data_IF_555872010341
#
_entry.id   IF_555872010341
#
_cell.length_a   1.000
_cell.length_b   1.000
_cell.length_c   1.000
_cell.angle_alpha   90.00
_cell.angle_beta   90.00
_cell.angle_gamma   90.00
#
_symmetry.space_group_name_H-M   'P 1'
#
loop_
_entity.id
_entity.type
_entity.pdbx_description
1 polymer ?
#
# COMPACT_ATOMS: atom_id res chain seq x y z
N UNK A 1 -13.00 3.59 10.07
CA UNK A 1 -11.90 2.57 9.80
C UNK A 1 -12.27 1.36 10.44
N UNK A 2 -13.25 0.66 11.16
CA UNK A 2 -13.54 -0.31 11.80
C UNK A 2 -14.82 -1.03 10.29
N UNK A 3 -15.37 -0.80 9.22
CA UNK A 3 -15.72 -1.16 8.38
C UNK A 3 -14.42 -1.70 7.19
N UNK A 4 -13.23 -0.98 7.37
CA UNK A 4 -12.36 -1.71 6.55
C UNK A 4 -12.06 -2.79 6.61
N UNK A 5 -11.45 -2.47 7.79
CA UNK A 5 -11.06 -3.67 8.69
C UNK A 5 -11.93 -4.76 9.02
N UNK A 6 -12.91 -4.82 9.06
CA UNK A 6 -14.20 -5.96 8.80
C UNK A 6 -14.25 -6.53 7.37
N UNK A 7 -13.79 -5.94 6.53
CA UNK A 7 -14.04 -5.98 4.85
C UNK A 7 -12.62 -6.81 4.82
N UNK A 8 -11.49 -6.37 4.98
CA UNK A 8 -10.46 -6.41 4.32
C UNK A 8 -9.65 -7.54 4.73
N UNK A 9 -9.61 -7.41 6.25
CA UNK A 9 -8.89 -8.66 7.15
C UNK A 9 -9.82 -9.68 7.66
N UNK A 10 -10.92 -9.45 7.85
CA UNK A 10 -12.00 -10.53 8.07
C UNK A 10 -12.56 -10.72 7.08
N UNK A 11 -12.84 -10.32 5.92
CA UNK A 11 -13.28 -10.64 5.05
C UNK A 11 -15.07 -10.54 4.84
N UNK A 12 -15.30 -9.63 5.45
CA UNK A 12 -16.93 -9.66 5.33
C UNK A 12 -17.45 -8.51 4.05
N UNK A 13 -18.35 -9.41 3.77
CA UNK A 13 -19.15 -8.40 2.26
C UNK A 13 -19.19 -6.62 3.10
N UNK A 14 -19.15 -6.00 1.85
CA UNK A 14 -18.88 -4.12 2.39
C UNK A 14 -20.33 -4.06 2.91
N UNK A 15 -21.68 -4.82 2.56
CA UNK A 15 -22.90 -3.95 3.16
C UNK A 15 -22.64 -4.84 4.51
N UNK A 16 -22.12 -6.11 5.24
CA UNK A 16 -22.17 -6.55 6.43
C UNK A 16 -21.16 -5.61 7.05
N UNK A 17 -19.93 -5.65 6.30
CA UNK A 17 -18.79 -5.03 7.43
C UNK A 17 -19.21 -3.27 7.95
N UNK A 18 -20.02 -2.69 7.04
CA UNK A 18 -20.54 -1.33 6.94
C UNK A 18 -21.50 -1.29 8.29
N UNK A 19 -22.56 -2.42 8.56
CA UNK A 19 -23.47 -2.35 9.75
C UNK A 19 -22.95 -3.06 10.46
N UNK A 20 -21.80 -4.17 10.45
CA UNK A 20 -21.75 -4.25 12.16
C UNK A 20 -20.60 -3.62 12.80
N UNK A 21 -20.08 -2.36 12.03
CA UNK A 21 -19.20 -1.64 12.04
C UNK A 21 -19.96 -0.29 13.21
N UNK A 22 -21.38 -0.36 12.47
CA UNK A 22 -22.32 0.77 12.82
C UNK A 22 -22.96 0.45 14.46
N UNK A 23 -22.69 -0.97 15.00
CA UNK A 23 -23.31 -0.98 15.76
C UNK A 23 -22.16 -0.67 17.25
N UNK A 24 -21.12 -0.92 16.41
CA UNK A 24 -19.88 0.21 17.89
C UNK A 24 -19.64 1.47 17.69
N UNK A 25 -19.32 2.34 18.97
CA UNK A 25 -19.35 3.97 19.16
C UNK A 25 -18.24 3.98 18.63
N UNK A 26 -16.96 3.25 19.26
CA UNK A 26 -15.46 3.24 19.01
C UNK A 26 -15.13 1.71 19.31
N UNK A 27 -13.63 2.09 18.86
CA UNK A 27 -12.62 0.99 19.10
C UNK A 27 -12.74 -0.23 20.66
N UNK A 28 -12.97 0.64 21.58
CA UNK A 28 -13.21 -0.03 22.91
C UNK A 28 -14.25 -0.87 23.15
N UNK A 29 -16.01 -0.29 22.71
CA UNK A 29 -17.22 -0.69 22.19
C UNK A 29 -16.98 -1.96 21.92
N UNK A 30 -16.21 -1.79 20.28
CA UNK A 30 -16.00 -3.40 19.56
C UNK A 30 -15.22 -4.19 20.41
N UNK A 31 -14.35 -3.86 20.78
CA UNK A 31 -13.47 -4.90 21.60
C UNK A 31 -13.87 -5.47 23.10
N UNK A 32 -14.75 -4.54 23.72
CA UNK A 32 -15.54 -5.01 25.03
C UNK A 32 -17.08 -6.04 24.40
N UNK A 33 -17.31 -6.11 23.51
CA UNK A 33 -18.46 -6.72 22.99
C UNK A 33 -17.98 -8.33 23.34
N UNK A 34 -19.16 -9.05 24.08
CA UNK A 34 -19.48 -10.66 24.07
C UNK A 34 -19.69 -11.02 22.60
N UNK A 35 -19.30 -12.25 22.79
CA UNK A 35 -19.94 -13.47 21.37
C UNK A 35 -21.37 -13.37 20.72
N UNK A 36 -22.29 -13.22 22.23
CA UNK A 36 -23.45 -13.31 22.16
C UNK A 36 -24.47 -12.34 21.61
N UNK A 37 -23.69 -10.70 21.96
CA UNK A 37 -24.37 -10.11 21.49
C UNK A 37 -23.61 -9.42 19.97
N UNK A 38 -22.31 -10.22 19.33
CA UNK A 38 -22.18 -10.05 17.54
C UNK A 38 -23.32 -11.06 17.27
N UNK A 39 -23.69 -12.00 18.07
CA UNK A 39 -24.79 -13.03 16.91
C UNK A 39 -26.29 -12.34 16.98
N UNK A 40 -26.47 -11.31 18.07
CA UNK A 40 -27.39 -10.58 18.09
C UNK A 40 -27.41 -9.12 17.47
N UNK A 41 -26.52 -8.59 16.93
CA UNK A 41 -26.80 -7.77 15.87
C UNK A 41 -27.33 -7.58 14.99
N UNK A 42 -28.64 -6.69 14.64
CA UNK A 42 -29.25 -6.78 13.83
C UNK A 42 -29.21 -5.23 12.89
N UNK A 43 -29.85 -5.18 11.78
CA UNK A 43 -29.31 -3.99 10.47
C UNK A 43 -29.78 -2.94 11.34
N UNK A 44 -29.22 -1.71 10.88
CA UNK A 44 -30.09 -0.40 11.18
C UNK A 44 -31.52 -0.42 11.38
N UNK A 45 -32.09 0.48 11.54
CA UNK A 45 -33.86 1.17 11.39
C UNK A 45 -33.95 0.56 10.01
N UNK A 46 -34.81 -0.01 9.60
CA UNK A 46 -35.54 0.37 8.21
C UNK A 46 -34.27 -0.93 7.29
N UNK A 47 -33.66 -2.00 7.79
CA UNK A 47 -33.20 -3.06 6.80
C UNK A 47 -33.22 -4.37 7.16
N UNK A 48 -33.13 -5.29 6.41
CA UNK A 48 -33.27 -6.37 6.57
C UNK A 48 -32.16 -7.08 7.62
N UNK A 49 -32.50 -7.82 8.82
CA UNK A 49 -31.69 -8.59 9.91
C UNK A 49 -30.58 -8.93 8.90
N UNK A 50 -29.08 -8.39 9.26
CA UNK A 50 -28.19 -9.05 9.07
C UNK A 50 -28.01 -10.28 9.87
N UNK A 51 -27.53 -11.61 8.97
CA UNK A 51 -27.47 -12.45 9.17
C UNK A 51 -25.54 -12.78 9.58
N UNK A 52 -24.76 -13.14 10.22
CA UNK A 52 -23.79 -13.48 10.25
C UNK A 52 -23.46 -15.05 10.68
N UNK A 53 -22.83 -15.70 9.50
CA UNK A 53 -22.24 -17.30 9.83
C UNK A 53 -21.67 -16.91 11.08
N UNK A 54 -21.64 -18.61 11.44
CA UNK A 54 -20.87 -18.85 12.69
C UNK A 54 -19.24 -18.39 12.30
N UNK A 55 -18.77 -19.11 11.22
CA UNK A 55 -17.78 -18.59 10.47
C UNK A 55 -17.25 -17.00 10.64
N UNK A 56 -18.38 -16.25 10.30
CA UNK A 56 -17.89 -14.96 10.33
C UNK A 56 -17.90 -14.26 11.67
N UNK A 57 -18.51 -15.15 12.35
CA UNK A 57 -18.75 -14.77 14.17
C UNK A 57 -17.38 -15.13 14.93
N UNK A 58 -16.79 -16.45 14.67
CA UNK A 58 -15.63 -16.48 14.83
C UNK A 58 -14.49 -15.75 14.61
N UNK A 59 -14.28 -15.53 13.47
CA UNK A 59 -13.46 -14.57 12.64
C UNK A 59 -13.35 -13.46 13.29
N UNK A 60 -14.61 -12.55 13.60
CA UNK A 60 -14.39 -11.36 14.24
C UNK A 60 -14.14 -11.46 16.14
N UNK A 61 -14.25 -12.34 16.27
CA UNK A 61 -13.97 -13.03 17.90
C UNK A 61 -12.32 -13.15 17.54
N UNK A 62 -11.95 -14.06 16.66
CA UNK A 62 -10.39 -14.00 16.57
C UNK A 62 -9.74 -12.73 16.26
N UNK A 63 -10.10 -12.15 15.63
CA UNK A 63 -9.86 -10.75 15.01
C UNK A 63 -10.00 -9.51 16.47
N UNK A 64 -10.96 -9.85 17.06
CA UNK A 64 -10.80 -9.13 18.58
C UNK A 64 -9.50 -9.58 19.24
N UNK A 65 -9.10 -10.26 19.36
CA UNK A 65 -8.30 -10.83 20.10
C UNK A 65 -6.76 -11.10 19.72
N UNK A 66 -6.53 -10.83 18.27
CA UNK A 66 -5.41 -10.46 18.15
C UNK A 66 -4.33 -9.71 18.04
N UNK A 67 -4.65 -8.61 18.70
CA UNK A 67 -4.22 -7.50 19.44
C UNK A 67 -4.16 -6.75 17.93
N UNK A 68 -4.35 -6.72 17.04
CA UNK A 68 -4.45 -5.81 16.04
C UNK A 68 -5.28 -4.41 15.59
N UNK A 69 -6.17 -4.21 16.95
CA UNK A 69 -6.70 -2.90 17.36
C UNK A 69 -6.19 -2.77 18.43
N UNK A 70 -5.92 -1.66 18.71
CA UNK A 70 -5.32 -1.25 20.40
C UNK A 70 -6.60 0.12 20.96
N UNK A 71 -6.81 0.31 21.86
CA UNK A 71 -7.38 1.63 22.84
C UNK A 71 -6.13 2.51 23.03
N UNK A 72 -5.03 2.36 23.05
CA UNK A 72 -3.76 3.20 23.57
C UNK A 72 -3.47 4.27 21.96
N UNK A 73 -3.89 3.37 20.96
CA UNK A 73 -3.59 4.24 19.59
C UNK A 73 -4.79 4.86 19.18
N UNK A 74 -4.65 6.09 18.51
CA UNK A 74 -6.08 7.13 17.97
C UNK A 74 -6.62 5.81 16.92
N UNK A 75 -7.89 6.23 16.33
CA UNK A 75 -8.55 6.04 15.02
C UNK A 75 -7.76 5.61 13.97
N UNK A 76 -7.08 7.08 13.67
CA UNK A 76 -6.33 7.00 12.67
C UNK A 76 -4.71 6.08 12.64
N UNK A 77 -4.40 6.13 13.99
CA UNK A 77 -3.26 4.97 13.64
C UNK A 77 -3.60 3.41 13.64
N UNK A 78 -4.82 3.29 14.24
CA UNK A 78 -5.46 2.17 14.04
C UNK A 78 -5.88 1.92 12.54
N UNK A 79 -6.25 2.79 11.85
CA UNK A 79 -6.56 2.71 10.51
C UNK A 79 -5.39 2.20 9.99
N UNK A 80 -4.25 3.52 10.13
CA UNK A 80 -3.13 2.99 9.01
C UNK A 80 -2.35 1.61 9.65
N UNK A 81 -2.14 1.19 10.70
CA UNK A 81 -1.81 -0.31 10.97
C UNK A 81 -3.05 -1.23 10.19
N UNK A 82 -4.32 -1.00 9.93
CA UNK A 82 -5.26 -1.75 9.16
C UNK A 82 -4.36 -1.96 7.70
N UNK A 83 -4.32 -0.69 7.01
CA UNK A 83 -3.96 -0.28 5.99
C UNK A 83 -2.82 -1.11 5.38
N UNK A 84 -1.96 -0.95 6.27
CA UNK A 84 -0.46 -1.41 6.14
C UNK A 84 -0.31 -3.27 6.67
N UNK A 85 -1.10 -4.02 7.35
CA UNK A 85 -1.24 -5.37 7.26
C UNK A 85 -1.84 -5.95 6.22
N UNK A 86 -2.96 -4.97 5.73
CA UNK A 86 -3.96 -5.35 4.87
C UNK A 86 -2.49 -5.56 3.18
N UNK A 87 -1.68 -4.33 2.87
CA UNK A 87 -1.10 -4.09 2.08
C UNK A 87 0.05 -5.39 2.39
N UNK A 88 0.52 -5.21 3.47
CA UNK A 88 1.61 -6.96 3.83
C UNK A 88 1.14 -8.06 3.27
N UNK A 89 -0.35 -8.69 3.87
CA UNK A 89 -0.75 -9.87 3.59
C UNK A 89 -0.85 -9.62 2.08
N UNK A 90 -1.09 -8.99 1.40
CA UNK A 90 -1.47 -9.26 -0.14
C UNK A 90 0.14 -9.41 -0.54
N UNK A 91 1.19 -8.83 -0.03
CA UNK A 91 2.14 -9.41 -0.68
C UNK A 91 2.65 -10.72 -0.09
N UNK A 92 2.73 -10.83 0.78
CA UNK A 92 2.87 -12.27 0.93
C UNK A 92 2.00 -13.44 0.41
N UNK A 93 0.53 -13.14 -0.04
CA UNK A 93 -0.65 -14.30 -0.69
C UNK A 93 0.19 -14.15 -1.90
N UNK A 94 0.25 -12.84 -2.58
CA UNK A 94 1.04 -12.49 -4.14
C UNK A 94 2.68 -13.88 -4.15
N UNK A 95 3.38 -13.36 -3.05
CA UNK A 95 4.90 -14.24 -3.49
C UNK A 95 4.30 -15.56 -2.77
N UNK A 96 3.45 -15.93 -2.17
CA UNK A 96 2.59 -17.78 -1.79
C UNK A 96 2.18 -18.26 -3.44
N UNK A 97 1.84 -17.76 -4.03
CA UNK A 97 0.82 -18.10 -5.48
C UNK A 97 1.59 -18.23 -6.84
N UNK A 98 3.01 -17.14 -6.51
CA UNK A 98 3.74 -17.92 -7.96
C UNK A 98 3.89 -18.91 -8.45
N UNK A 99 4.06 -18.75 -9.50
CA UNK A 99 4.52 -20.26 -9.88
C UNK A 99 5.79 -20.04 -11.51
N UNK A 100 5.95 -21.18 -11.85
CA UNK A 100 7.01 -20.98 -12.82
C UNK A 100 6.77 -20.18 -14.14
N UNK A 101 5.23 -20.31 -14.39
CA UNK A 101 4.71 -19.53 -15.58
C UNK A 101 4.29 -18.13 -15.11
N UNK A 102 4.51 -17.40 -13.82
CA UNK A 102 4.34 -16.35 -13.56
C UNK A 102 5.48 -15.24 -13.69
N UNK A 103 6.89 -16.44 -13.39
CA UNK A 103 7.91 -15.68 -13.93
C UNK A 103 8.36 -15.29 -15.25
N UNK A 104 8.34 -15.52 -16.29
CA UNK A 104 8.17 -15.47 -17.42
C UNK A 104 9.85 -15.15 -18.21
N UNK A 105 10.62 -16.19 -17.19
CA UNK A 105 11.68 -15.60 -17.71
C UNK A 105 12.39 -15.32 -19.20
N UNK A 106 13.17 -14.13 -19.42
CA UNK A 106 13.48 -13.87 -20.48
C UNK A 106 14.75 -14.70 -20.99
N UNK A 107 14.34 -15.34 -22.31
CA UNK A 107 15.66 -16.42 -22.97
C UNK A 107 17.07 -15.46 -22.84
N UNK A 108 16.72 -14.32 -23.48
CA UNK A 108 17.91 -12.97 -23.70
C UNK A 108 18.74 -12.54 -22.52
N UNK A 109 17.78 -12.35 -21.80
CA UNK A 109 18.69 -12.11 -20.09
C UNK A 109 19.42 -13.27 -19.55
N UNK A 110 18.77 -14.57 -19.96
CA UNK A 110 19.34 -15.86 -19.04
C UNK A 110 20.40 -16.54 -19.74
N UNK A 111 20.74 -15.76 -21.26
CA UNK A 111 22.25 -15.98 -21.29
C UNK A 111 23.06 -14.33 -21.73
N UNK A 112 22.67 -13.70 -21.31
CA UNK A 112 23.02 -12.14 -21.59
C UNK A 112 23.67 -12.40 -20.10
N UNK A 113 23.25 -12.60 -19.18
CA UNK A 113 23.12 -12.16 -17.73
C UNK A 113 24.26 -13.55 -17.21
N UNK A 114 24.69 -14.74 -18.03
CA UNK A 114 25.38 -15.70 -17.91
C UNK A 114 24.80 -16.27 -16.24
N UNK A 115 23.52 -16.61 -16.42
CA UNK A 115 22.72 -17.30 -15.41
C UNK A 115 22.81 -18.89 -15.75
N UNK A 116 23.85 -19.89 -15.20
CA UNK A 116 23.85 -21.36 -15.09
C UNK A 116 23.57 -22.25 -14.67
N UNK A 117 22.86 -21.77 -13.46
CA UNK A 117 21.88 -22.74 -13.23
C UNK A 117 20.69 -22.56 -12.48
N UNK A 118 19.38 -23.81 -12.52
CA UNK A 118 18.42 -23.04 -12.11
C UNK A 118 18.13 -21.87 -11.00
N UNK A 119 18.77 -22.47 -10.33
CA UNK A 119 18.88 -21.16 -8.78
C UNK A 119 18.82 -19.82 -9.43
N UNK A 120 20.14 -19.79 -10.27
CA UNK A 120 20.23 -18.14 -10.61
C UNK A 120 18.82 -17.93 -11.30
N UNK A 121 18.38 -18.77 -12.55
CA UNK A 121 17.50 -18.15 -13.57
C UNK A 121 16.06 -18.08 -12.34
N UNK A 122 15.69 -18.93 -11.70
CA UNK A 122 14.67 -18.72 -10.98
C UNK A 122 14.69 -17.62 -10.04
N UNK A 123 15.64 -17.72 -8.92
CA UNK A 123 15.83 -16.39 -7.95
C UNK A 123 16.03 -14.88 -8.26
N UNK A 124 16.33 -14.94 -9.21
CA UNK A 124 16.63 -13.29 -9.64
C UNK A 124 14.85 -13.02 -10.60
N UNK A 125 14.30 -14.32 -10.92
CA UNK A 125 13.00 -13.85 -11.54
C UNK A 125 12.39 -13.81 -10.45
N UNK A 126 12.02 -14.94 -9.67
CA UNK A 126 11.28 -14.00 -8.54
C UNK A 126 11.55 -13.02 -7.95
N UNK A 127 12.44 -12.47 -7.73
CA UNK A 127 12.68 -11.14 -6.57
C UNK A 127 12.75 -10.16 -7.88
N UNK A 128 12.67 -10.09 -9.50
CA UNK A 128 11.95 -9.14 -10.39
C UNK A 128 10.39 -9.34 -10.04
N UNK A 129 9.71 -10.16 -10.29
CA UNK A 129 8.12 -10.33 -10.16
C UNK A 129 7.56 -9.85 -8.80
N UNK A 130 8.34 -10.29 -7.92
CA UNK A 130 7.80 -9.71 -6.54
C UNK A 130 7.86 -8.08 -6.14
N UNK A 131 9.25 -7.72 -6.64
CA UNK A 131 9.49 -6.15 -6.92
C UNK A 131 8.66 -5.23 -7.42
N UNK A 132 8.22 -5.99 -8.50
CA UNK A 132 7.42 -5.34 -9.61
C UNK A 132 5.96 -5.13 -9.31
N UNK A 133 5.59 -6.18 -8.47
CA UNK A 133 4.29 -6.09 -8.09
C UNK A 133 4.00 -5.39 -6.67
N UNK A 134 5.17 -5.42 -5.57
CA UNK A 134 5.55 -4.49 -4.32
C UNK A 134 5.51 -2.82 -5.08
N UNK A 135 6.24 -2.64 -6.11
CA UNK A 135 5.98 -0.96 -6.32
C UNK A 135 4.89 -0.48 -7.24
N UNK A 136 3.97 -1.48 -7.89
CA UNK A 136 3.06 -1.08 -8.23
C UNK A 136 1.72 -1.26 -7.77
N UNK A 137 1.50 -1.97 -6.54
CA UNK A 137 0.67 -1.32 -5.07
C UNK A 137 0.91 -0.87 -4.92
N UNK A 138 2.28 0.02 -4.00
CA UNK A 138 2.81 0.75 -3.40
C UNK A 138 2.29 2.49 -3.68
N UNK A 139 1.72 2.60 -4.96
CA UNK A 139 0.84 3.98 -5.33
C UNK A 139 -0.70 4.01 -4.21
N UNK A 140 -1.03 2.60 -4.70
CA UNK A 140 -2.52 3.20 -4.04
C UNK A 140 -2.07 2.55 -2.27
N UNK A 141 -1.19 1.62 -1.90
CA UNK A 141 -0.65 1.86 -0.74
C UNK A 141 -0.80 3.19 0.17
N UNK A 142 0.16 4.29 -0.96
CA UNK A 142 0.47 5.51 -0.26
C UNK A 142 -0.47 6.33 -0.71
N UNK A 143 -1.41 6.71 -1.33
CA UNK A 143 -2.83 7.38 -1.20
C UNK A 143 -3.83 6.59 -0.18
N UNK A 144 -3.72 5.65 0.05
CA UNK A 144 -4.28 5.17 1.60
C UNK A 144 -4.03 5.51 2.99
N UNK A 145 -2.70 5.79 2.77
CA UNK A 145 -1.82 6.70 3.69
C UNK A 145 -2.12 8.13 3.66
N UNK A 146 -1.75 8.40 3.18
CA UNK A 146 -2.71 9.97 2.90
C UNK A 146 -4.42 10.29 3.28
N UNK A 147 -5.20 9.49 2.21
CA UNK A 147 -5.95 9.79 3.23
C UNK A 147 -6.69 9.25 4.73
N UNK A 148 -5.88 8.40 5.11
CA UNK A 148 -6.14 8.48 6.41
C UNK A 148 -4.94 9.12 7.88
N UNK A 149 -4.17 10.41 7.21
CA UNK A 149 -3.37 11.24 7.95
C UNK A 149 -4.25 12.21 8.56
N UNK A 150 -5.27 12.78 8.26
CA UNK A 150 -6.13 13.56 8.77
C UNK A 150 -7.60 13.38 8.63
N UNK A 151 -8.96 14.10 9.25
CA UNK A 151 -9.68 14.10 8.73
C UNK A 151 -10.50 15.05 7.59
N UNK A 152 -9.25 16.38 7.29
CA UNK A 152 -9.43 16.66 6.75
C UNK A 152 -9.06 16.82 5.27
N UNK A 153 -8.53 15.39 5.07
CA UNK A 153 -8.24 14.84 3.56
C UNK A 153 -9.20 13.98 3.09
N UNK A 154 -9.59 14.52 1.82
CA UNK A 154 -10.20 13.77 0.61
C UNK A 154 -9.95 12.74 -0.51
N UNK A 155 -10.11 12.18 -1.12
CA UNK A 155 -10.04 11.96 -2.50
C UNK A 155 -10.30 13.19 -3.57
N UNK A 156 -9.73 13.57 -3.94
CA UNK A 156 -9.90 14.29 -5.10
C UNK A 156 -10.82 14.31 -6.10
N UNK A 157 -11.75 14.56 -6.65
CA UNK A 157 -12.50 14.28 -8.07
C UNK A 157 -12.14 13.96 -9.42
N UNK A 158 -11.01 14.78 -9.48
CA UNK A 158 -10.71 14.98 -10.87
C UNK A 158 -9.49 14.26 -11.14
N UNK A 159 -8.09 14.77 -11.70
CA UNK A 159 -6.69 14.34 -11.99
C UNK A 159 -5.90 14.92 -11.14
N UNK A 160 -6.40 15.42 -9.88
CA UNK A 160 -5.26 15.36 -8.11
C UNK A 160 -6.09 13.97 -7.49
N UNK A 161 -4.98 13.80 -6.68
CA UNK A 161 -5.01 12.28 -6.21
C UNK A 161 -5.98 12.60 -4.83
N UNK A 162 -5.65 13.97 -3.93
CA UNK A 162 -6.22 14.46 -2.78
C UNK A 162 -6.34 15.51 -2.99
N UNK A 163 -7.52 16.25 -1.83
CA UNK A 163 -7.53 17.47 -1.30
C UNK A 163 -7.65 17.44 0.09
N UNK A 164 -7.24 18.53 0.60
CA UNK A 164 -7.22 18.85 1.62
C UNK A 164 -7.70 20.09 2.01
N UNK A 165 -8.45 20.26 2.81
CA UNK A 165 -9.07 21.21 3.64
C UNK A 165 -8.55 22.29 4.93
N UNK A 166 -8.24 23.28 4.58
CA UNK A 166 -7.65 24.09 5.83
C UNK A 166 -8.35 24.21 6.82
N UNK A 167 -8.03 24.85 8.15
CA UNK A 167 -8.56 25.65 9.12
C UNK A 167 -9.63 26.52 8.31
N UNK A 168 -9.16 27.39 7.68
CA UNK A 168 -9.54 28.93 6.69
C UNK A 168 -10.71 28.28 5.75
N UNK A 169 -10.90 26.94 5.72
CA UNK A 169 -11.38 26.77 4.73
C UNK A 169 -11.24 27.00 3.33
N UNK A 170 -9.90 27.66 2.82
CA UNK A 170 -9.29 27.06 1.78
C UNK A 170 -9.26 25.50 1.64
N UNK A 171 -8.78 25.56 0.39
CA UNK A 171 -8.11 24.00 -0.24
C UNK A 171 -7.11 24.06 -1.19
N UNK A 172 -5.95 23.33 -0.40
CA UNK A 172 -4.99 22.52 -0.95
C UNK A 172 -5.41 21.45 -1.93
N UNK A 173 -5.08 21.58 -3.18
CA UNK A 173 -4.78 20.61 -4.12
C UNK A 173 -3.71 19.65 -4.22
N UNK A 174 -3.62 18.15 -4.54
CA UNK A 174 -1.87 17.72 -4.58
C UNK A 174 -1.97 16.55 -5.04
N UNK A 175 -1.17 16.50 -6.00
CA UNK A 175 -0.51 15.45 -6.96
C UNK A 175 0.44 14.79 -6.11
N UNK A 176 0.34 13.31 -6.43
CA UNK A 176 1.27 12.48 -5.35
C UNK A 176 2.39 12.11 -6.39
N UNK A 177 2.87 11.73 -5.70
CA UNK A 177 4.19 10.98 -6.68
C UNK A 177 5.29 10.24 -5.69
N UNK A 178 5.77 8.61 -5.76
CA UNK A 178 6.30 7.90 -5.02
C UNK A 178 7.45 8.74 -4.59
N UNK A 179 8.17 9.38 -5.57
CA UNK A 179 9.45 10.30 -5.32
C UNK A 179 10.31 11.26 -6.41
N UNK A 180 11.15 11.80 -6.10
CA UNK A 180 11.79 12.64 -6.36
C UNK A 180 12.58 12.17 -8.11
N UNK A 181 12.05 10.75 -8.23
CA UNK A 181 13.23 10.29 -9.60
C UNK A 181 11.65 9.93 -10.84
N UNK A 182 10.42 10.42 -10.55
CA UNK A 182 9.21 9.89 -11.05
C UNK A 182 9.05 10.67 -12.39
N UNK A 183 9.56 11.58 -12.43
CA UNK A 183 8.80 12.38 -12.72
C UNK A 183 9.56 12.96 -14.44
N UNK A 184 9.02 13.21 -15.66
CA UNK A 184 9.63 13.78 -17.06
C UNK A 184 9.04 15.27 -17.07
N UNK A 185 9.77 15.86 -18.43
CA UNK A 185 9.50 17.49 -18.61
C UNK A 185 8.31 17.61 -19.08
N UNK A 186 7.38 16.71 -19.79
CA UNK A 186 5.98 16.99 -20.32
C UNK A 186 5.19 16.71 -18.79
N UNK A 187 5.22 16.09 -18.19
CA UNK A 187 4.72 15.85 -17.17
C UNK A 187 4.62 17.29 -16.20
N UNK A 188 5.59 17.62 -15.69
CA UNK A 188 5.85 18.54 -14.62
C UNK A 188 5.46 20.04 -15.69
N UNK A 189 5.55 19.82 -16.72
CA UNK A 189 5.12 21.29 -17.62
C UNK A 189 3.68 21.19 -17.79
N UNK A 190 3.07 20.21 -17.74
CA UNK A 190 1.68 19.72 -17.47
C UNK A 190 1.10 20.66 -16.51
N UNK A 191 1.77 20.02 -15.47
CA UNK A 191 1.40 20.25 -13.84
C UNK A 191 1.83 21.32 -13.72
N UNK A 192 2.28 22.56 -13.93
CA UNK A 192 2.74 23.55 -13.67
C UNK A 192 1.38 24.33 -14.14
N UNK A 193 1.29 24.09 -15.27
CA UNK A 193 -0.25 24.94 -15.41
C UNK A 193 -1.37 24.62 -14.62
N UNK A 194 -1.18 23.77 -14.43
CA UNK A 194 -2.43 22.89 -13.49
C UNK A 194 -2.03 23.98 -12.02
N UNK A 195 -1.47 23.69 -11.76
CA UNK A 195 -1.32 24.22 -10.25
C UNK A 195 -1.54 25.80 -10.79
N UNK A 196 -1.07 26.38 -11.09
CA UNK A 196 -1.21 27.69 -12.00
C UNK A 196 -2.88 28.21 -11.95
N UNK A 197 -3.84 27.24 -12.60
CA UNK A 197 -5.24 27.67 -12.34
C UNK A 197 -5.36 27.41 -11.58
N UNK A 198 -5.11 26.47 -10.41
CA UNK A 198 -6.18 26.28 -8.66
C UNK A 198 -5.40 27.72 -8.15
N UNK A 199 -3.91 27.80 -8.18
CA UNK A 199 -3.62 29.25 -7.58
C UNK A 199 -4.36 30.77 -8.13
N UNK A 200 -4.84 30.50 -9.10
CA UNK A 200 -5.64 31.44 -9.54
C UNK A 200 -7.31 31.07 -9.55
N UNK A 201 -8.15 30.22 -9.38
CA UNK A 201 -9.24 30.34 -8.49
C UNK A 201 -9.24 30.94 -6.79
N UNK A 202 -7.94 31.14 -6.52
CA UNK A 202 -7.58 30.90 -5.03
C UNK A 202 -7.75 30.26 -4.08
N UNK A 203 -6.90 28.95 -4.74
CA UNK A 203 -7.13 27.72 -3.75
C UNK A 203 -5.38 27.30 -3.68
N UNK A 204 -4.96 26.68 -2.84
CA UNK A 204 -3.57 25.93 -3.14
C UNK A 204 -3.20 24.67 -3.79
N UNK A 205 -1.66 24.58 -4.35
CA UNK A 205 -1.87 23.56 -5.28
C UNK A 205 -0.31 22.87 -5.12
N UNK A 206 -0.01 21.88 -5.12
CA UNK A 206 1.05 20.99 -5.18
C UNK A 206 1.96 19.47 -5.81
N UNK A 207 2.98 19.74 -6.14
CA UNK A 207 3.50 18.39 -6.16
C UNK A 207 4.03 17.89 -4.86
N UNK A 208 3.51 16.86 -4.32
CA UNK A 208 4.12 16.04 -3.09
C UNK A 208 4.69 14.82 -3.69
N UNK A 209 5.74 14.86 -2.46
CA UNK A 209 6.83 13.44 -3.04
C UNK A 209 6.86 12.57 -1.92
N UNK A 210 6.49 11.31 -1.79
CA UNK A 210 5.87 10.80 -0.91
C UNK A 210 7.57 10.36 0.04
N UNK A 211 8.64 10.50 -0.54
CA UNK A 211 9.54 10.45 -0.04
C UNK A 211 10.93 11.05 -0.43
N UNK A 212 12.12 11.44 0.08
CA UNK A 212 13.18 12.05 -0.72
C UNK A 212 13.49 13.22 0.58
N UNK A 213 14.14 13.97 -0.66
CA UNK A 213 14.81 15.72 0.48
C UNK A 213 15.09 16.11 -1.20
N UNK A 214 14.70 17.41 -0.78
CA UNK A 214 14.75 18.67 -1.32
C UNK A 214 16.66 18.90 -1.91
N UNK A 215 17.32 18.52 -1.17
CA UNK A 215 18.83 18.22 -1.38
C UNK A 215 19.45 17.44 -2.26
N UNK A 216 18.35 16.38 -2.69
CA UNK A 216 18.92 15.53 -3.68
C UNK A 216 19.11 15.84 -4.78
N UNK A 217 20.21 15.34 -5.47
CA UNK A 217 20.35 15.59 -6.59
C UNK A 217 19.77 14.50 -7.71
N UNK A 218 18.58 14.71 -8.11
CA UNK A 218 18.22 13.71 -9.21
C UNK A 218 17.43 15.05 -10.24
N UNK A 219 16.99 13.93 -11.28
CA UNK A 219 17.13 14.12 -12.81
C UNK A 219 15.17 15.45 -12.43
N UNK A 220 14.53 14.39 -11.43
CA UNK A 220 13.27 15.34 -11.75
C UNK A 220 13.49 16.54 -11.05
N UNK A 221 14.62 16.79 -10.12
CA UNK A 221 14.48 17.51 -8.85
C UNK A 221 15.16 18.89 -10.04
N UNK A 222 15.85 18.67 -11.02
CA UNK A 222 16.60 19.60 -11.80
C UNK A 222 15.55 19.81 -12.52
N UNK A 223 14.48 19.59 -13.16
CA UNK A 223 13.84 19.51 -14.06
C UNK A 223 12.41 20.59 -13.41
N UNK A 224 12.31 20.02 -12.00
CA UNK A 224 11.13 21.67 -11.22
C UNK A 224 11.69 22.49 -11.59
N UNK A 225 13.19 22.50 -10.66
CA UNK A 225 14.01 24.18 -10.99
C UNK A 225 14.04 24.67 -12.28
N UNK A 226 13.92 24.17 -12.86
CA UNK A 226 13.93 25.04 -14.57
C UNK A 226 12.54 25.06 -14.86
N UNK A 227 11.42 24.14 -14.87
CA UNK A 227 9.80 24.18 -15.38
C UNK A 227 9.16 24.62 -14.27
N UNK A 228 9.04 24.85 -13.14
CA UNK A 228 8.23 24.90 -12.64
C UNK A 228 8.64 26.09 -11.49
N UNK A 229 8.04 27.22 -12.10
CA UNK A 229 8.24 28.16 -11.37
C UNK A 229 7.95 28.64 -9.95
N UNK A 230 8.76 29.14 -8.93
CA UNK A 230 8.86 29.16 -7.16
C UNK A 230 8.34 27.97 -7.29
N UNK A 231 9.36 26.23 -7.29
CA UNK A 231 9.65 25.09 -7.38
C UNK A 231 9.05 24.71 -6.28
N UNK A 232 9.70 25.83 -5.06
CA UNK A 232 9.79 25.52 -3.67
C UNK A 232 8.87 25.41 -3.16
N UNK A 233 8.16 26.64 -3.29
CA UNK A 233 6.65 26.78 -2.86
C UNK A 233 5.76 26.14 -3.37
N UNK A 234 5.83 25.27 -4.59
CA UNK A 234 4.53 24.22 -5.39
C UNK A 234 5.17 23.23 -4.96
N UNK A 235 6.25 22.71 -4.30
CA UNK A 235 6.24 21.31 -3.96
C UNK A 235 6.58 20.95 -1.89
N UNK A 236 5.85 19.55 -1.71
CA UNK A 236 5.93 19.26 -0.50
C UNK A 236 6.91 18.00 -0.36
N UNK A 237 8.15 17.75 -0.23
CA UNK A 237 9.38 16.36 -0.50
C UNK A 237 9.07 16.06 1.05
N UNK A 238 9.02 14.54 0.92
CA UNK A 238 9.36 13.11 2.05
C UNK A 238 8.62 13.93 3.56
N UNK A 239 8.91 14.36 4.37
CA UNK A 239 8.76 14.53 5.48
C UNK A 239 7.50 16.26 5.02
N UNK A 240 8.17 16.75 4.47
CA UNK A 240 7.34 18.13 4.49
C UNK A 240 5.54 17.51 4.06
N UNK A 241 5.55 16.86 2.84
CA UNK A 241 4.59 15.95 2.50
C UNK A 241 3.32 15.48 3.87
N UNK A 242 4.21 14.96 4.56
CA UNK A 242 3.40 14.03 5.58
C UNK A 242 2.96 15.14 6.47
N UNK A 243 4.13 15.91 6.82
CA UNK A 243 3.64 16.80 8.13
C UNK A 243 2.70 17.78 7.60
N UNK A 244 2.34 18.28 6.25
CA UNK A 244 1.87 18.92 5.70
C UNK A 244 0.23 18.33 6.06
N UNK A 245 0.28 16.61 5.80
CA UNK A 245 -0.77 16.34 5.67
C UNK A 245 -1.64 15.53 6.70
N UNK A 246 -0.77 15.89 7.78
CA UNK A 246 -1.20 15.69 9.11
C UNK A 246 -1.28 16.69 10.04
N UNK A 247 -1.14 17.79 10.07
CA UNK A 247 -0.96 18.83 11.01
C UNK A 247 -0.15 18.65 11.86
N UNK A 248 1.08 17.73 12.06
CA UNK A 248 1.97 17.32 12.90
C UNK A 248 2.95 17.47 12.22
N UNK A 249 3.99 17.91 13.14
CA UNK A 249 5.40 17.68 12.87
C UNK A 249 5.96 16.16 12.84
N UNK A 250 7.06 15.85 12.46
CA UNK A 250 7.84 14.78 12.61
C UNK A 250 6.98 13.75 12.39
N UNK A 251 5.77 13.16 11.73
CA UNK A 251 4.52 12.40 11.98
C UNK A 251 4.87 11.35 10.79
N UNK A 252 5.99 11.46 9.85
CA UNK A 252 6.39 10.44 9.36
C UNK A 252 7.34 9.51 9.84
N UNK A 253 8.16 9.88 10.95
CA UNK A 253 8.77 8.88 12.01
C UNK A 253 7.53 8.26 12.75
N UNK A 254 6.43 8.73 12.96
CA UNK A 254 5.10 7.44 13.52
C UNK A 254 4.44 6.79 12.80
N UNK A 255 4.30 7.33 11.72
CA UNK A 255 4.03 6.57 10.33
C UNK A 255 4.53 5.45 10.44
N UNK A 256 5.96 5.92 10.30
CA UNK A 256 7.00 4.37 10.22
C UNK A 256 6.99 3.30 11.00
N UNK A 257 6.88 3.60 12.46
CA UNK A 257 6.66 3.26 13.65
C UNK A 257 5.63 2.24 13.60
N UNK A 258 4.25 3.22 13.17
CA UNK A 258 2.74 2.20 13.33
C UNK A 258 3.01 1.10 11.98
N UNK A 259 4.23 1.73 11.01
CA UNK A 259 3.80 0.51 9.65
C UNK A 259 4.83 -0.48 10.23
N UNK A 260 5.87 -0.38 10.72
CA UNK A 260 6.72 -1.67 10.71
C UNK A 260 5.89 -2.46 12.31
N UNK A 261 5.00 -2.09 12.85
CA UNK A 261 4.74 -2.79 13.68
C UNK A 261 3.82 -3.70 13.15
N UNK A 262 3.11 -2.97 12.19
CA UNK A 262 1.83 -3.38 11.90
C UNK A 262 2.09 -4.82 10.66
N UNK A 263 3.02 -4.46 10.24
CA UNK A 263 3.70 -5.57 9.34
C UNK A 263 4.36 -7.06 9.80
N UNK A 264 5.24 -6.66 11.37
CA UNK A 264 5.76 -7.81 12.21
C UNK A 264 4.30 -8.72 12.37
N UNK A 265 2.67 -7.60 12.57
CA UNK A 265 2.24 -8.67 13.33
C UNK A 265 1.85 -9.78 12.35
N UNK A 266 2.26 -8.86 10.56
CA UNK A 266 1.81 -10.35 9.17
C UNK A 266 2.76 -11.03 9.26
N UNK A 267 4.20 -10.50 9.28
CA UNK A 267 5.08 -11.40 8.51
C UNK A 267 6.16 -12.37 10.01
N UNK A 268 5.17 -12.21 11.79
CA UNK A 268 5.94 -12.91 12.29
C UNK A 268 7.43 -12.58 12.77
N UNK A 269 7.82 -11.90 12.69
CA UNK A 269 9.03 -11.28 12.70
C UNK A 269 9.89 -11.55 11.75
N UNK A 270 9.30 -12.54 10.60
CA UNK A 270 10.04 -12.38 9.39
C UNK A 270 10.36 -11.25 8.42
N UNK A 271 10.80 -11.34 7.39
CA UNK A 271 10.90 -10.42 6.59
C UNK A 271 10.24 -10.73 5.14
N UNK A 272 9.50 -9.56 4.50
CA UNK A 272 9.16 -10.04 3.19
C UNK A 272 10.44 -10.49 2.16
N UNK A 273 11.75 -10.19 2.32
CA UNK A 273 12.56 -10.85 1.92
C UNK A 273 13.25 -12.27 1.94
N UNK A 274 12.80 -12.49 3.07
CA UNK A 274 12.72 -14.28 3.63
C UNK A 274 11.65 -14.84 2.80
N UNK A 275 10.64 -14.66 2.84
CA UNK A 275 9.50 -15.00 1.69
C UNK A 275 9.77 -15.03 0.66
N UNK A 276 10.77 -14.14 -0.06
CA UNK A 276 10.76 -14.52 -1.66
C UNK A 276 11.71 -15.46 -1.60
N UNK A 277 12.93 -15.44 -0.72
CA UNK A 277 13.70 -16.28 -0.90
C UNK A 277 12.99 -17.69 -0.66
N UNK A 278 12.02 -18.08 0.53
CA UNK A 278 11.16 -19.32 0.69
C UNK A 278 10.67 -19.96 -0.90
N UNK A 279 9.78 -18.68 -1.69
CA UNK A 279 9.15 -19.15 -3.04
C UNK A 279 10.41 -19.79 -3.85
N UNK A 280 11.17 -18.71 -4.13
CA UNK A 280 12.01 -19.04 -4.99
C UNK A 280 13.13 -20.57 -4.77
N UNK A 281 13.24 -20.94 -3.62
CA UNK A 281 13.80 -22.26 -3.51
C UNK A 281 12.46 -22.94 -3.69
N UNK A 282 11.09 -22.76 -3.62
CA UNK A 282 10.04 -24.18 -4.47
C UNK A 282 10.27 -24.38 -5.02
N UNK A 283 9.93 -23.22 -5.68
CA UNK A 283 10.35 -22.67 -7.57
C UNK A 283 11.33 -23.49 -7.91
N UNK A 284 12.55 -23.70 -7.28
CA UNK A 284 13.77 -23.84 -8.19
C UNK A 284 13.31 -25.50 -8.32
N UNK A 285 13.19 -25.53 -6.84
CA UNK A 285 12.77 -27.44 -6.65
C UNK A 285 11.89 -27.59 -8.36
N UNK A 286 10.55 -27.24 -8.16
CA UNK A 286 9.75 -27.71 -9.00
C UNK A 286 10.50 -27.46 -10.44
N UNK A 287 11.20 -25.95 -11.07
CA UNK A 287 11.90 -26.09 -12.01
C UNK A 287 13.13 -27.45 -12.70
N UNK A 288 13.40 -28.00 -11.63
CA UNK A 288 14.65 -28.96 -11.72
C UNK A 288 13.85 -30.15 -11.76
N UNK A 289 12.51 -30.48 -11.13
CA UNK A 289 11.42 -31.63 -11.66
C UNK A 289 10.97 -31.49 -12.92
N UNK A 290 10.30 -30.06 -13.32
CA UNK A 290 10.11 -30.08 -14.50
C UNK A 290 10.83 -29.94 -15.94
N UNK A 291 12.35 -29.33 -15.81
CA UNK A 291 12.50 -28.96 -17.08
C UNK A 291 14.21 -29.60 -16.43
N UNK A 292 14.39 -30.54 -15.60
CA UNK A 292 16.07 -30.65 -15.43
C UNK A 292 17.02 -29.65 -14.48
N UNK A 293 18.00 -30.64 -13.66
CA UNK A 293 19.70 -29.26 -13.36
C UNK A 293 20.42 -29.24 -14.23
N UNK A 294 21.18 -27.97 -14.02
CA UNK A 294 22.40 -27.32 -14.75
C UNK A 294 21.95 -26.68 -15.89
N UNK A 295 23.06 -26.64 -16.77
CA UNK A 295 22.99 -25.92 -18.25
C UNK A 295 21.75 -26.51 -19.05
N UNK A 296 21.76 -27.83 -18.87
CA UNK A 296 20.92 -28.55 -19.73
C UNK A 296 19.28 -28.32 -19.23
N UNK A 297 19.32 -28.34 -18.15
CA UNK A 297 18.11 -27.98 -17.69
C UNK A 297 17.21 -26.18 -17.98
N UNK A 298 18.29 -25.47 -18.12
CA UNK A 298 17.97 -24.46 -18.65
C UNK A 298 17.67 -24.33 -19.86
N UNK A 299 18.19 -25.36 -20.87
CA UNK A 299 18.15 -25.37 -22.12
C UNK A 299 16.92 -26.19 -22.53
N UNK A 300 16.56 -27.13 -21.82
CA UNK A 300 15.08 -27.64 -21.79
C UNK A 300 14.15 -26.44 -21.62
N UNK A 301 14.37 -25.42 -20.53
CA UNK A 301 13.35 -24.63 -20.16
C UNK A 301 13.03 -23.56 -21.13
N UNK A 302 14.65 -22.86 -22.04
CA UNK A 302 14.29 -22.40 -23.03
C UNK A 302 13.86 -22.55 -24.41
N UNK A 303 14.05 -23.93 -24.69
CA UNK A 303 13.32 -24.38 -25.75
C UNK A 303 11.41 -24.63 -25.99
N UNK A 304 11.53 -24.90 -24.30
CA UNK A 304 9.95 -25.16 -24.00
C UNK A 304 9.36 -23.35 -24.39
N UNK A 305 9.89 -22.34 -24.25
CA UNK A 305 9.12 -20.53 -24.56
C UNK A 305 9.71 -19.84 -25.59
N UNK A 306 10.32 -21.03 -26.41
CA UNK A 306 10.66 -19.95 -27.63
C UNK A 306 9.74 -20.60 -29.00
#
# INVERSE_FOLDING_TARGET
>A
MLTYALEKEIGLTQSKARSVAYFFVDIEDFLSVKGDKIKSIKSIPGKKAIKLTEDEITRILDYKSSGYLSTQLTVAENYLAVICRVFTKRQLDMIGRLTIKDLNPNPFLIRALNLDTPEEVIRLNVYMSATRSIVTSMGFFIENLLLSSSDNIDKAPSEWDVVKTMENGERAWLQIKSGTNTMNKDQITSWAKKIDNKITEGHQAYLGFSYGKRSNDTVTIGLLKQLLPDWESKTLIGRELWDFVSDTSEYSSQLFEVLRNSARQILNQQSISSEIEVCAKRLTDEFIQEYGEGEQGISNYIESIL
#
